data_IF_008479086796
#
_entry.id   IF_008479086796
#
_cell.length_a   1.000
_cell.length_b   1.000
_cell.length_c   1.000
_cell.angle_alpha   90.00
_cell.angle_beta   90.00
_cell.angle_gamma   90.00
#
_symmetry.space_group_name_H-M   'P 1'
#
loop_
_entity.id
_entity.type
_entity.pdbx_description
1 polymer ?
#
# COMPACT_ATOMS: atom_id res chain seq x y z
N UNK A 1 15.49 -7.11 -5.22
CA UNK A 1 14.43 -6.93 -4.39
C UNK A 1 14.05 -7.03 -3.08
N UNK A 2 13.10 -6.04 -2.62
CA UNK A 2 13.01 -6.25 -1.02
C UNK A 2 11.61 -6.33 -0.31
N UNK A 3 11.49 -7.41 0.55
CA UNK A 3 10.47 -8.34 0.74
C UNK A 3 9.92 -6.75 2.35
N UNK A 4 8.23 -6.61 1.91
CA UNK A 4 8.00 -5.70 2.64
C UNK A 4 6.76 -6.27 3.53
N UNK A 5 7.21 -6.54 4.66
CA UNK A 5 6.05 -7.40 5.66
C UNK A 5 4.68 -6.13 5.57
N UNK A 6 3.40 -6.38 5.66
CA UNK A 6 2.19 -5.77 6.02
C UNK A 6 1.40 -6.51 6.82
N UNK A 7 0.74 -5.58 7.82
CA UNK A 7 -0.35 -5.94 8.86
C UNK A 7 -1.43 -5.52 8.21
N UNK A 8 -2.38 -6.29 7.02
CA UNK A 8 -3.55 -6.38 6.90
C UNK A 8 -4.92 -6.12 8.12
N UNK A 9 -5.52 -5.30 7.58
CA UNK A 9 -7.24 -4.84 8.17
C UNK A 9 -6.55 -3.80 9.75
N UNK A 10 -7.70 -3.90 10.35
CA UNK A 10 -8.00 -3.07 11.96
C UNK A 10 -7.86 -1.36 11.49
N UNK A 11 -6.60 -0.88 12.71
CA UNK A 11 -6.48 0.41 12.31
C UNK A 11 -5.48 1.03 11.00
N UNK A 12 -4.43 -0.59 10.87
CA UNK A 12 -3.88 0.22 9.57
C UNK A 12 -4.39 0.03 8.36
N UNK A 13 -5.04 -0.77 8.02
CA UNK A 13 -5.89 -1.13 7.07
C UNK A 13 -7.73 -0.69 7.50
N UNK A 14 -8.01 0.45 7.83
CA UNK A 14 -9.61 1.10 7.78
C UNK A 14 -10.45 1.01 6.61
N UNK A 15 -10.20 0.39 5.21
CA UNK A 15 -10.70 0.61 4.35
C UNK A 15 -11.02 -0.44 3.77
N UNK A 16 -10.54 -1.64 4.47
CA UNK A 16 -10.34 -3.14 3.99
C UNK A 16 -11.98 -3.70 3.92
N UNK A 17 -12.97 -3.07 4.66
CA UNK A 17 -14.45 -3.70 4.30
C UNK A 17 -14.90 -2.95 3.20
N UNK A 18 -13.99 -2.10 2.60
CA UNK A 18 -14.95 -1.46 2.13
C UNK A 18 -14.62 -1.93 0.50
N UNK A 19 -12.89 -2.13 0.43
CA UNK A 19 -12.27 -3.42 -0.96
C UNK A 19 -13.34 -4.84 -0.78
N UNK A 20 -13.36 -5.61 0.88
CA UNK A 20 -14.13 -6.05 0.77
C UNK A 20 -15.66 -6.46 0.06
N UNK A 21 -15.81 -5.10 -0.01
CA UNK A 21 -17.69 -4.87 -0.14
C UNK A 21 -17.59 -4.59 -1.60
N UNK A 22 -16.58 -4.28 -2.29
CA UNK A 22 -16.50 -3.71 -3.97
C UNK A 22 -15.66 -4.81 -4.68
N UNK A 23 -15.16 -6.00 -3.68
CA UNK A 23 -14.87 -6.97 -4.57
C UNK A 23 -15.41 -8.48 -4.26
N UNK A 24 -15.91 -8.57 -3.31
CA UNK A 24 -16.61 -9.63 -3.06
C UNK A 24 -15.50 -10.86 -2.62
N UNK A 25 -14.67 -10.33 -2.57
CA UNK A 25 -13.27 -11.02 -1.67
C UNK A 25 -13.04 -10.59 -0.67
N UNK A 26 -12.78 -12.25 0.30
CA UNK A 26 -12.74 -11.80 1.86
C UNK A 26 -10.86 -11.48 2.02
N UNK A 27 -11.10 -10.55 3.26
CA UNK A 27 -9.47 -10.05 3.90
C UNK A 27 -8.39 -11.29 3.65
N UNK A 28 -8.52 -12.46 3.69
CA UNK A 28 -7.33 -13.09 3.55
C UNK A 28 -7.15 -13.51 1.86
N UNK A 29 -8.59 -13.33 1.15
CA UNK A 29 -8.15 -13.99 -0.43
C UNK A 29 -7.50 -12.63 -0.94
N UNK A 30 -7.50 -11.15 -0.12
CA UNK A 30 -7.28 -9.91 -0.78
C UNK A 30 -5.56 -9.46 -0.53
N UNK A 31 -5.23 -10.42 0.90
CA UNK A 31 -3.91 -9.87 0.88
C UNK A 31 -3.24 -10.96 0.58
N UNK A 32 -3.36 -12.54 0.32
CA UNK A 32 -2.82 -13.42 -0.72
C UNK A 32 -2.70 -12.95 -1.96
N UNK A 33 -3.23 -12.09 -2.75
CA UNK A 33 -3.34 -11.48 -4.02
C UNK A 33 -2.59 -10.43 -3.78
N UNK A 34 -2.51 -9.58 -3.18
CA UNK A 34 -1.61 -8.40 -3.02
C UNK A 34 -0.26 -8.92 -2.65
N UNK A 35 0.05 -9.57 -1.74
CA UNK A 35 1.18 -10.46 -2.00
C UNK A 35 1.96 -11.01 -3.10
N UNK A 36 1.24 -11.87 -3.64
CA UNK A 36 1.88 -12.90 -5.11
C UNK A 36 2.69 -11.86 -6.52
N UNK A 37 2.21 -11.19 -6.29
CA UNK A 37 2.78 -10.21 -7.57
C UNK A 37 4.57 -9.68 -7.18
N UNK A 38 5.35 -9.55 -8.19
CA UNK A 38 6.91 -8.84 -8.01
C UNK A 38 6.22 -7.41 -8.33
N UNK A 39 6.34 -6.50 -7.59
CA UNK A 39 5.90 -4.81 -8.01
C UNK A 39 7.39 -4.22 -8.51
N UNK A 40 7.30 -3.40 -9.59
CA UNK A 40 8.14 -2.16 -9.91
C UNK A 40 7.36 -1.38 -9.20
N UNK A 41 8.05 -0.71 -8.99
CA UNK A 41 8.36 0.60 -7.89
C UNK A 41 8.27 1.32 -9.60
N UNK A 42 7.21 2.16 -10.13
CA UNK A 42 6.96 2.91 -11.19
C UNK A 42 7.68 4.51 -11.08
N UNK A 43 7.20 4.96 -10.04
CA UNK A 43 7.69 6.79 -9.81
C UNK A 43 7.19 6.23 -7.68
N UNK A 44 8.24 7.64 -8.10
CA UNK A 44 8.38 8.08 -6.45
C UNK A 44 7.32 9.34 -6.48
N UNK A 45 6.45 10.22 -5.58
CA UNK A 45 5.66 11.41 -5.62
C UNK A 45 4.41 11.22 -4.69
N UNK A 46 3.67 12.40 -5.26
CA UNK A 46 2.58 13.02 -3.93
C UNK A 46 3.55 13.53 -2.62
N UNK A 47 4.75 13.09 -2.04
CA UNK A 47 5.50 13.29 -1.21
C UNK A 47 6.77 12.53 -1.11
N UNK A 48 8.02 12.97 -0.32
CA UNK A 48 8.98 12.46 -0.62
C UNK A 48 8.50 10.84 -0.23
N UNK A 49 9.48 9.61 -0.65
CA UNK A 49 9.43 8.11 0.02
C UNK A 49 8.00 7.78 -0.98
N UNK A 50 6.74 8.10 -1.32
CA UNK A 50 5.69 7.62 -1.66
C UNK A 50 6.12 6.92 -2.81
N UNK A 51 5.95 5.56 -2.52
CA UNK A 51 6.06 4.72 -4.22
C UNK A 51 4.63 3.82 -4.71
N UNK A 52 4.70 4.58 -6.00
CA UNK A 52 3.43 4.29 -6.86
C UNK A 52 4.33 2.50 -7.54
N UNK A 53 3.13 1.68 -7.78
CA UNK A 53 3.62 0.14 -7.78
C UNK A 53 2.82 -0.63 -8.61
N UNK A 54 3.31 -1.04 -9.55
CA UNK A 54 2.82 -1.90 -11.32
C UNK A 54 2.54 -2.93 -10.77
N UNK A 55 1.29 -3.58 -11.75
CA UNK A 55 1.37 -5.21 -11.53
C UNK A 55 0.48 -5.91 -10.51
N UNK A 56 -0.50 -5.42 -9.83
CA UNK A 56 -1.39 -5.87 -8.68
C UNK A 56 -2.43 -6.44 -9.61
N UNK A 57 -2.82 -7.72 -9.27
CA UNK A 57 -3.76 -8.67 -9.57
C UNK A 57 -5.20 -7.74 -9.91
N UNK A 58 -5.79 -7.64 -10.97
CA UNK A 58 -6.68 -6.74 -11.30
C UNK A 58 -8.05 -7.37 -10.76
N UNK A 59 -7.93 -8.44 -9.85
CA UNK A 59 -9.21 -8.77 -9.08
C UNK A 59 -9.43 -7.59 -7.96
N UNK A 60 -8.41 -7.08 -7.62
CA UNK A 60 -8.28 -6.12 -6.50
C UNK A 60 -8.50 -4.88 -6.71
N UNK A 61 -8.56 -4.51 -7.81
CA UNK A 61 -8.79 -3.03 -8.40
C UNK A 61 -10.06 -2.56 -7.69
N UNK A 62 -9.63 -1.44 -6.72
CA UNK A 62 -10.95 -1.18 -6.64
C UNK A 62 -10.70 0.41 -6.80
N UNK A 63 -11.69 1.10 -7.21
CA UNK A 63 -11.91 2.93 -7.22
C UNK A 63 -11.48 4.04 -5.66
N UNK A 64 -10.48 4.90 -6.62
CA UNK A 64 -10.44 5.93 -5.24
C UNK A 64 -11.85 6.34 -4.60
N UNK A 65 -11.82 6.64 -3.26
CA UNK A 65 -12.49 7.11 -2.64
C UNK A 65 -13.06 8.48 -3.45
N UNK A 66 -14.33 8.57 -3.24
CA UNK A 66 -15.10 9.66 -3.30
C UNK A 66 -15.15 10.32 -2.56
N UNK A 67 -14.65 10.99 -1.66
CA UNK A 67 -14.20 11.33 -0.54
C UNK A 67 -13.07 11.41 0.45
N UNK A 68 -11.82 11.84 0.10
CA UNK A 68 -11.01 12.02 0.51
C UNK A 68 -10.53 11.43 2.09
N UNK A 69 -10.11 10.68 2.85
CA UNK A 69 -9.39 11.40 4.11
C UNK A 69 -8.84 12.00 4.69
N UNK A 70 -8.32 12.71 5.21
CA UNK A 70 -7.30 13.94 6.13
C UNK A 70 -6.62 13.20 6.09
N UNK A 71 -6.17 12.02 6.68
CA UNK A 71 -5.05 11.65 7.23
C UNK A 71 -5.09 9.77 7.21
N UNK A 72 -3.98 9.66 6.88
CA UNK A 72 -3.51 7.83 6.86
C UNK A 72 -2.56 8.40 7.60
N UNK A 73 -1.86 6.71 8.52
CA UNK A 73 -0.74 6.71 9.23
C UNK A 73 0.59 6.54 7.99
N UNK A 74 1.86 7.16 8.32
CA UNK A 74 2.81 6.35 7.76
C UNK A 74 2.85 4.88 7.04
N UNK A 75 3.54 4.54 6.21
CA UNK A 75 3.58 3.15 6.04
C UNK A 75 2.03 2.54 5.12
N UNK A 76 1.34 3.24 5.36
CA UNK A 76 -0.02 3.21 4.86
C UNK A 76 -0.17 2.86 3.33
N UNK A 77 -0.82 1.06 3.10
CA UNK A 77 -0.43 0.35 2.09
C UNK A 77 -2.02 0.31 1.65
N UNK A 78 -1.95 0.71 0.13
CA UNK A 78 -3.22 1.07 -0.25
C UNK A 78 -3.30 0.95 -1.77
N UNK A 79 -4.79 0.96 -1.81
CA UNK A 79 -5.58 0.62 -3.70
C UNK A 79 -5.96 1.42 -4.20
N UNK A 80 -5.69 1.88 -5.17
CA UNK A 80 -6.59 3.22 -6.08
C UNK A 80 -6.31 2.82 -7.62
N UNK A 81 -7.64 2.58 -7.75
CA UNK A 81 -7.81 2.10 -9.08
C UNK A 81 -7.04 0.83 -9.22
N UNK A 82 -6.18 0.53 -10.52
CA UNK A 82 -5.60 -1.04 -10.68
C UNK A 82 -4.03 -0.90 -9.93
N UNK A 83 -3.88 0.26 -9.15
CA UNK A 83 -2.62 0.12 -8.73
C UNK A 83 -2.85 0.05 -7.18
N UNK A 84 -1.74 -0.25 -6.34
CA UNK A 84 -1.25 0.04 -5.17
C UNK A 84 -0.11 0.77 -4.60
N UNK A 85 0.16 1.15 -3.38
CA UNK A 85 1.06 2.57 -3.32
C UNK A 85 1.23 2.14 -2.34
N UNK A 86 2.62 2.95 -1.56
CA UNK A 86 2.86 2.66 0.10
C UNK A 86 3.57 4.42 0.43
N UNK A 87 3.13 4.57 1.28
CA UNK A 87 2.91 5.81 1.88
C UNK A 87 4.01 6.35 3.24
N UNK A 88 5.04 6.92 2.33
CA UNK A 88 6.37 7.15 3.01
C UNK A 88 6.03 8.19 4.82
N UNK A 89 4.99 8.83 4.74
CA UNK A 89 4.69 9.60 5.47
C UNK A 89 2.80 9.33 5.81
N UNK A 90 2.26 10.07 7.27
CA UNK A 90 1.34 10.23 7.52
C UNK A 90 0.86 11.77 6.51
N UNK A 91 -0.58 11.76 6.11
CA UNK A 91 -1.38 12.66 5.24
C UNK A 91 -2.46 12.40 4.53
N UNK A 92 -3.04 13.75 3.60
CA UNK A 92 -4.78 13.18 2.79
C UNK A 92 -4.41 12.33 2.10
N UNK A 93 -5.20 11.53 1.85
CA UNK A 93 -5.32 10.22 1.20
C UNK A 93 -6.55 9.54 0.16
N UNK A 94 -6.55 10.04 -1.06
CA UNK A 94 -7.84 9.09 -1.67
C UNK A 94 -8.29 7.63 -2.33
N UNK A 95 -6.88 7.00 -1.72
CA UNK A 95 -6.77 5.33 -1.77
C UNK A 95 -7.23 5.13 -0.39
N UNK A 96 -7.81 3.49 -1.10
CA UNK A 96 -8.54 2.91 0.47
C UNK A 96 -6.69 1.94 1.02
N UNK A 97 -6.81 2.56 1.78
CA UNK A 97 -5.57 1.97 2.90
C UNK A 97 -6.42 0.53 3.33
N UNK A 98 -5.37 -0.65 3.15
CA UNK A 98 -6.36 -2.06 3.17
C UNK A 98 -5.14 -2.34 4.45
N UNK A 99 -4.17 -1.71 4.80
CA UNK A 99 -2.62 -2.19 5.85
C UNK A 99 -1.80 -1.13 5.67
N UNK A 100 -1.16 -1.67 6.97
CA UNK A 100 0.23 -1.13 7.33
C UNK A 100 1.52 -1.79 7.52
N UNK A 101 2.81 -1.27 6.98
CA UNK A 101 4.11 -1.54 7.45
C UNK A 101 4.88 -0.71 7.87
N UNK A 102 5.61 -1.21 9.30
CA UNK A 102 6.56 -0.19 10.22
C UNK A 102 7.79 0.07 9.42
N UNK A 103 8.17 -0.40 8.07
CA UNK A 103 9.60 -0.05 7.22
C UNK A 103 9.73 1.60 6.88
N UNK A 104 10.55 2.42 7.28
CA UNK A 104 10.51 3.31 6.44
C UNK A 104 11.12 3.53 5.30
N UNK A 105 10.64 4.44 4.52
CA UNK A 105 10.78 4.66 3.01
C UNK A 105 11.05 5.95 3.14
N UNK A 106 11.06 6.43 3.58
CA UNK A 106 12.04 8.22 3.44
C UNK A 106 12.83 8.46 4.90
N UNK A 107 13.85 9.11 4.76
CA UNK A 107 14.93 9.63 6.32
C UNK A 107 15.22 10.48 5.76
N UNK A 108 15.42 11.88 5.90
CA UNK A 108 15.92 12.67 5.41
C UNK A 108 17.54 13.11 5.89
N UNK A 109 17.92 12.31 7.17
CA UNK A 109 19.38 12.54 7.83
C UNK A 109 19.77 10.79 6.91
N UNK A 110 19.41 10.32 6.08
CA UNK A 110 19.88 9.54 5.34
C UNK A 110 20.79 9.25 3.87
N UNK A 111 21.37 9.05 3.45
CA UNK A 111 22.00 8.88 2.01
C UNK A 111 22.00 7.69 1.69
N UNK A 112 21.49 7.24 0.55
CA UNK A 112 20.44 7.86 -0.07
C UNK A 112 19.04 8.37 1.10
N UNK A 113 18.14 9.51 0.76
CA UNK A 113 17.25 9.81 1.75
C UNK A 113 15.94 8.90 1.83
N UNK A 114 15.95 8.26 0.50
CA UNK A 114 14.71 7.62 0.03
C UNK A 114 14.95 6.36 -0.04
N UNK A 115 14.54 5.03 0.46
CA UNK A 115 14.88 3.88 0.23
C UNK A 115 14.70 2.86 -0.49
N UNK A 116 13.67 3.31 -2.24
CA UNK A 116 13.33 2.90 -2.80
C UNK A 116 13.74 3.96 -4.19
N UNK A 117 13.64 3.51 -5.25
CA UNK A 117 13.70 4.15 -6.89
C UNK A 117 13.22 3.24 -7.76
N UNK A 118 12.73 4.36 -8.93
CA UNK A 118 11.97 3.99 -9.85
C UNK A 118 12.91 2.63 -10.75
N UNK A 119 11.93 1.52 -10.71
CA UNK A 119 12.40 0.33 -11.38
C UNK A 119 12.93 -0.82 -10.43
N UNK A 120 12.94 -0.30 -9.19
CA UNK A 120 13.32 -0.83 -7.72
C UNK A 120 12.05 -1.97 -8.18
N UNK A 121 12.29 -3.30 -7.32
CA UNK A 121 11.21 -4.35 -7.19
C UNK A 121 11.31 -5.07 -5.76
N UNK A 122 9.94 -4.87 -5.60
CA UNK A 122 8.99 -5.39 -3.65
C UNK A 122 7.83 -6.28 -4.36
N UNK A 123 8.36 -7.12 -3.08
CA UNK A 123 7.29 -8.20 -2.60
C UNK A 123 6.68 -8.16 -1.46
N UNK A 124 5.38 -8.13 -1.43
CA UNK A 124 4.69 -7.77 0.02
C UNK A 124 4.76 -9.43 0.39
N UNK A 125 4.83 -9.47 1.83
CA UNK A 125 4.45 -10.30 2.81
C UNK A 125 3.32 -10.17 4.12
N UNK A 126 2.72 -11.41 3.79
CA UNK A 126 1.38 -11.20 5.11
C UNK A 126 2.63 -11.29 6.36
N UNK A 127 2.34 -10.08 7.27
CA UNK A 127 2.70 -10.08 8.13
C UNK A 127 2.22 -10.45 9.39
N UNK A 128 0.96 -9.99 9.20
CA UNK A 128 -0.27 -10.63 10.40
C UNK A 128 -1.94 -10.24 8.86
N UNK A 129 -2.69 -10.77 9.66
CA UNK A 129 -3.98 -10.35 9.26
C UNK A 129 -4.68 -9.76 10.42
N UNK A 130 -5.56 -8.26 10.72
CA UNK A 130 -6.13 -7.82 11.20
C UNK A 130 -7.74 -8.45 10.97
N UNK A 131 -8.48 -9.21 11.52
CA UNK A 131 -10.17 -8.89 11.25
C UNK A 131 -11.07 -7.97 11.78
#
# INVERSE_FOLDING_TARGET
>A
MIELPVVYGGDGGPHMADVIAHTGLDIETIANLHCEPLYPVYALGSHPGYCYLGGMDQRLATPRRKVPVLDIGAGSVSIGGVQTGISASAGPSGWNTIGRTEMVFFDADQNPPALMQPGDQLRLRIERIIR
#
